data_IF_433181041242
#
_entry.id   IF_433181041242
#
_cell.length_a   1.000
_cell.length_b   1.000
_cell.length_c   1.000
_cell.angle_alpha   90.00
_cell.angle_beta   90.00
_cell.angle_gamma   90.00
#
_symmetry.space_group_name_H-M   'P 1'
#
loop_
_entity.id
_entity.type
_entity.pdbx_description
1 polymer ?
#
# COMPACT_ATOMS: atom_id res chain seq x y z
N UNK A 1 -16.01 17.04 -18.36
CA UNK A 1 -15.15 17.85 -18.11
C UNK A 1 -15.40 17.30 -16.79
N UNK A 2 -14.43 16.34 -16.24
CA UNK A 2 -14.66 16.14 -14.57
C UNK A 2 -14.84 17.09 -13.98
N UNK A 3 -15.17 16.75 -13.47
CA UNK A 3 -15.59 18.11 -11.66
C UNK A 3 -14.48 17.97 -10.81
N UNK A 4 -14.19 19.03 -10.63
CA UNK A 4 -12.91 19.35 -9.76
C UNK A 4 -12.85 19.13 -8.79
N UNK A 5 -13.65 18.58 -8.25
CA UNK A 5 -13.95 17.86 -6.74
C UNK A 5 -13.34 16.45 -6.66
N UNK A 6 -14.11 15.40 -7.72
CA UNK A 6 -13.51 13.96 -7.64
C UNK A 6 -12.19 13.76 -8.21
N UNK A 7 -11.49 14.72 -8.64
CA UNK A 7 -10.31 14.68 -9.37
C UNK A 7 -9.21 15.67 -7.72
N UNK A 8 -9.49 16.10 -7.00
CA UNK A 8 -8.72 16.63 -6.27
C UNK A 8 -8.52 15.54 -5.25
N UNK A 9 -9.37 15.24 -4.75
CA UNK A 9 -9.39 13.96 -3.78
C UNK A 9 -8.93 12.64 -4.50
N UNK A 10 -9.41 12.23 -5.54
CA UNK A 10 -7.70 11.42 -6.19
C UNK A 10 -6.49 11.29 -6.21
N UNK A 11 -5.99 12.73 -6.52
CA UNK A 11 -4.62 13.81 -6.08
C UNK A 11 -4.22 13.56 -4.41
N UNK A 12 -5.53 14.03 -3.84
CA UNK A 12 -5.26 13.62 -2.23
C UNK A 12 -4.65 12.26 -1.87
N UNK A 13 -5.81 11.23 -2.39
CA UNK A 13 -5.17 9.77 -1.44
C UNK A 13 -4.40 9.19 -2.52
N UNK A 14 -3.93 9.80 -3.69
CA UNK A 14 -2.72 8.81 -4.16
C UNK A 14 -1.45 9.64 -4.02
N UNK A 15 -1.78 11.17 -3.79
CA UNK A 15 -0.18 11.49 -2.94
C UNK A 15 -0.33 11.53 -1.19
N UNK A 16 -0.97 11.23 -0.71
CA UNK A 16 -1.25 11.08 0.84
C UNK A 16 -0.55 9.38 0.94
N UNK A 17 -0.81 7.98 -0.27
CA UNK A 17 0.15 6.95 -0.17
C UNK A 17 1.43 7.22 -0.82
N UNK A 18 1.74 8.08 -2.08
CA UNK A 18 2.50 8.65 -1.84
C UNK A 18 3.64 8.62 -0.81
N UNK A 19 3.11 9.76 -0.30
CA UNK A 19 3.84 10.55 0.88
C UNK A 19 4.03 9.75 1.77
N UNK A 20 2.91 8.65 2.14
CA UNK A 20 3.03 7.96 3.37
C UNK A 20 3.79 6.71 2.93
N UNK A 21 4.04 6.26 1.93
CA UNK A 21 5.09 5.18 1.43
C UNK A 21 6.27 5.83 1.42
N UNK A 22 6.94 6.66 1.59
CA UNK A 22 8.38 7.36 2.12
C UNK A 22 8.63 7.55 3.58
N UNK A 23 7.43 8.24 3.89
CA UNK A 23 7.27 8.57 5.27
C UNK A 23 7.75 6.81 6.09
N UNK A 24 6.62 6.27 5.31
CA UNK A 24 7.12 4.28 6.23
C UNK A 24 8.52 3.55 5.57
N UNK A 25 9.04 4.10 4.40
CA UNK A 25 10.59 3.77 4.10
C UNK A 25 11.76 4.42 4.56
N UNK A 26 11.19 5.97 5.36
CA UNK A 26 12.39 6.90 6.56
C UNK A 26 11.67 6.29 7.88
N UNK A 27 10.64 5.79 7.95
CA UNK A 27 10.43 5.23 9.69
C UNK A 27 11.61 3.98 9.72
N UNK A 28 10.97 3.09 8.13
CA UNK A 28 12.02 1.96 8.31
C UNK A 28 13.88 1.88 7.85
N UNK A 29 13.99 2.72 7.85
CA UNK A 29 15.54 3.13 7.44
C UNK A 29 15.95 3.84 8.66
N UNK A 30 15.04 4.29 9.99
CA UNK A 30 15.31 4.52 11.36
C UNK A 30 15.40 3.51 12.34
N UNK A 31 14.23 2.57 12.05
CA UNK A 31 14.17 1.81 12.68
C UNK A 31 15.13 0.44 12.79
N UNK A 32 15.86 0.78 13.77
CA UNK A 32 17.07 -0.46 13.79
C UNK A 32 17.22 -0.96 13.39
N UNK A 33 15.76 -2.18 13.68
CA UNK A 33 15.67 -3.63 12.59
C UNK A 33 16.42 -3.89 11.57
N UNK A 34 16.73 -2.51 10.58
CA UNK A 34 17.57 -2.67 9.05
C UNK A 34 19.19 -3.42 9.04
N UNK A 35 19.91 -2.50 10.40
CA UNK A 35 21.12 -3.38 10.97
C UNK A 35 20.52 -4.58 11.36
N UNK A 36 20.01 -5.34 11.79
CA UNK A 36 20.05 -6.74 12.13
C UNK A 36 18.94 -7.85 11.14
N UNK A 37 18.47 -7.50 10.20
CA UNK A 37 17.81 -7.98 9.42
C UNK A 37 18.87 -8.35 8.14
N UNK A 38 18.46 -9.53 7.67
CA UNK A 38 19.83 -9.73 6.52
C UNK A 38 19.69 -9.31 5.44
N UNK A 39 20.40 -9.16 4.50
CA UNK A 39 20.22 -8.15 3.37
C UNK A 39 19.50 -8.49 1.98
N UNK A 40 19.66 -9.90 2.18
CA UNK A 40 18.79 -10.66 0.87
C UNK A 40 16.71 -10.39 1.12
N UNK A 41 16.84 -10.04 2.68
CA UNK A 41 15.21 -9.70 2.89
C UNK A 41 14.79 -8.78 1.64
N UNK A 42 15.69 -7.03 2.08
CA UNK A 42 15.33 -6.30 0.68
C UNK A 42 15.54 -6.63 -0.58
N UNK A 43 16.40 -7.17 -0.71
CA UNK A 43 16.49 -7.68 -2.18
C UNK A 43 15.42 -8.77 -3.16
N UNK A 44 14.96 -9.43 -1.86
CA UNK A 44 13.43 -10.58 -1.74
C UNK A 44 12.19 -9.52 -2.34
N UNK A 45 12.23 -8.17 -1.13
CA UNK A 45 10.76 -7.10 -1.16
C UNK A 45 11.02 -6.77 -2.19
N UNK A 46 11.88 -5.97 -3.08
CA UNK A 46 12.03 -5.31 -4.15
C UNK A 46 12.19 -6.59 -5.58
N UNK A 47 12.58 -7.77 -5.34
CA UNK A 47 12.17 -8.76 -6.70
C UNK A 47 10.60 -9.09 -6.63
N UNK A 48 10.31 -9.32 -5.19
CA UNK A 48 8.66 -9.90 -5.66
C UNK A 48 7.90 -8.49 -5.66
N UNK A 49 8.20 -7.09 -5.42
CA UNK A 49 7.38 -6.33 -5.99
C UNK A 49 7.45 -5.85 -7.63
N UNK A 50 8.36 -6.12 -8.22
CA UNK A 50 9.13 -6.04 -9.37
C UNK A 50 8.32 -7.04 -10.17
N UNK A 51 8.19 -8.24 -9.61
CA UNK A 51 7.13 -9.43 -10.09
C UNK A 51 5.64 -8.94 -10.32
N UNK A 52 5.59 -8.87 -8.68
CA UNK A 52 3.89 -8.07 -9.00
C UNK A 52 3.55 -6.92 -9.72
N UNK A 53 4.58 -6.24 -9.90
CA UNK A 53 4.53 -5.66 -11.28
C UNK A 53 4.19 -5.21 -12.62
N UNK A 54 4.87 -6.36 -12.65
CA UNK A 54 5.05 -7.06 -14.08
C UNK A 54 3.63 -7.81 -14.40
N UNK A 55 3.74 -8.89 -13.58
CA UNK A 55 1.90 -9.49 -13.45
C UNK A 55 0.94 -8.83 -13.24
N UNK A 56 0.97 -7.73 -13.07
CA UNK A 56 -0.02 -6.31 -12.96
C UNK A 56 -0.16 -5.63 -14.30
N UNK A 57 1.32 -5.19 -14.88
CA UNK A 57 1.48 -4.99 -16.15
C UNK A 57 1.03 -5.98 -17.13
N UNK A 58 0.86 -6.60 -17.34
CA UNK A 58 0.51 -7.75 -17.91
C UNK A 58 -0.86 -8.40 -18.21
N UNK A 59 -1.49 -8.00 -16.91
CA UNK A 59 -2.92 -7.96 -17.14
C UNK A 59 -3.84 -6.74 -17.79
N UNK A 60 -3.49 -6.05 -17.20
CA UNK A 60 -3.55 -4.10 -17.44
C UNK A 60 -4.41 -4.13 -18.71
N UNK A 61 -4.12 -4.84 -20.09
CA UNK A 61 -4.07 -4.42 -21.65
C UNK A 61 -5.40 -5.68 -21.34
N UNK A 62 -5.86 -6.10 -20.46
CA UNK A 62 -6.83 -7.74 -21.23
C UNK A 62 -8.44 -7.35 -20.68
N UNK A 63 -9.18 -7.68 -20.89
CA UNK A 63 -10.47 -8.08 -20.58
C UNK A 63 -10.69 -8.53 -19.20
N UNK A 64 -9.39 -9.30 -18.11
CA UNK A 64 -9.25 -9.85 -17.09
C UNK A 64 -9.43 -8.33 -16.10
N UNK A 65 -10.15 -9.28 -14.89
CA UNK A 65 -11.03 -8.20 -14.17
C UNK A 65 -9.39 -7.61 -13.01
N UNK A 66 -9.75 -6.24 -12.73
CA UNK A 66 -8.91 -5.78 -11.73
C UNK A 66 -8.46 -7.07 -10.75
N UNK A 67 -9.41 -7.38 -10.01
CA UNK A 67 -9.21 -8.30 -9.16
C UNK A 67 -8.00 -9.26 -9.03
N UNK A 68 -7.24 -10.03 -10.09
CA UNK A 68 -6.35 -10.67 -9.72
C UNK A 68 -4.93 -9.86 -9.39
N UNK A 69 -4.52 -9.01 -10.51
CA UNK A 69 -3.58 -8.00 -10.05
C UNK A 69 -3.70 -7.79 -8.18
N UNK A 70 -5.11 -7.15 -8.32
CA UNK A 70 -4.95 -6.68 -7.06
C UNK A 70 -4.67 -8.30 -5.81
N UNK A 71 -5.49 -9.00 -5.67
CA UNK A 71 -5.59 -10.53 -5.10
C UNK A 71 -3.84 -10.57 -4.73
N UNK A 72 -3.01 -10.54 -5.81
CA UNK A 72 -1.72 -11.02 -5.57
C UNK A 72 -1.00 -9.77 -4.76
N UNK A 73 -1.40 -8.63 -4.74
CA UNK A 73 -0.88 -7.95 -3.62
C UNK A 73 -1.51 -7.98 -2.13
N UNK A 74 -2.38 -8.51 -2.41
CA UNK A 74 -2.99 -8.31 -0.61
C UNK A 74 -2.81 -9.62 -0.26
N UNK A 75 -2.47 -10.88 -0.88
CA UNK A 75 -2.20 -12.05 -0.74
C UNK A 75 -0.82 -11.90 0.12
N UNK A 76 0.39 -11.37 -1.05
CA UNK A 76 1.44 -11.20 -0.09
C UNK A 76 1.69 -10.05 0.42
N UNK A 77 0.91 -9.02 0.77
CA UNK A 77 0.84 -8.11 2.44
C UNK A 77 0.24 -9.22 3.84
N UNK A 78 -0.53 -10.17 3.51
CA UNK A 78 -0.67 -11.18 4.38
C UNK A 78 -0.26 -12.07 4.91
N UNK A 79 0.46 -12.77 3.79
CA UNK A 79 1.71 -13.88 4.24
C UNK A 79 2.97 -13.05 5.00
N UNK A 80 3.32 -11.60 4.47
CA UNK A 80 4.18 -10.62 4.86
C UNK A 80 4.15 -10.78 6.78
N UNK A 81 2.91 -10.21 7.03
CA UNK A 81 2.02 -10.02 8.23
C UNK A 81 2.74 -11.64 9.13
N UNK A 82 2.12 -12.79 8.74
CA UNK A 82 1.98 -13.55 9.19
C UNK A 82 3.41 -14.30 9.19
N UNK A 83 4.45 -13.99 8.42
CA UNK A 83 5.59 -13.96 8.55
C UNK A 83 6.37 -13.50 10.23
N UNK A 84 6.07 -11.91 9.78
CA UNK A 84 6.42 -10.79 10.69
C UNK A 84 6.33 -11.68 11.87
N UNK A 85 4.99 -11.98 12.47
CA UNK A 85 4.42 -12.29 13.77
C UNK A 85 5.51 -13.44 13.96
N UNK A 86 6.10 -14.63 13.36
CA UNK A 86 6.66 -15.64 14.01
C UNK A 86 8.08 -15.45 14.02
N UNK A 87 8.85 -14.15 13.21
CA UNK A 87 10.34 -14.23 12.83
C UNK A 87 10.39 -11.91 12.50
N UNK A 88 11.50 -11.81 12.81
CA UNK A 88 11.99 -10.54 12.79
C UNK A 88 12.58 -10.01 11.62
N UNK A 89 12.74 -11.31 10.61
CA UNK A 89 12.98 -10.96 9.13
C UNK A 89 11.98 -10.25 8.47
N UNK A 90 10.64 -11.01 9.14
CA UNK A 90 9.45 -10.87 8.39
C UNK A 90 8.81 -9.10 8.71
N UNK A 91 9.19 -8.70 9.93
CA UNK A 91 9.06 -7.21 9.99
C UNK A 91 10.11 -6.40 9.25
N UNK A 92 11.36 -7.19 9.00
CA UNK A 92 11.84 -6.20 8.31
C UNK A 92 11.44 -6.29 6.57
N UNK A 93 11.07 -7.66 6.15
CA UNK A 93 10.52 -7.53 4.86
C UNK A 93 9.31 -6.46 5.25
N UNK A 94 8.33 -6.88 5.87
CA UNK A 94 7.23 -5.87 5.55
C UNK A 94 6.78 -4.57 6.03
N UNK A 95 8.12 -4.26 6.55
CA UNK A 95 8.22 -2.79 6.67
C UNK A 95 8.47 -2.22 5.17
N UNK A 96 9.37 -2.91 4.69
CA UNK A 96 10.20 -2.21 3.16
C UNK A 96 9.19 -2.78 2.53
N UNK A 97 8.65 -3.46 2.39
CA UNK A 97 7.27 -4.32 1.23
C UNK A 97 6.05 -3.39 1.72
N UNK A 98 5.68 -2.82 2.25
CA UNK A 98 4.22 -1.78 2.58
C UNK A 98 4.79 -0.01 2.42
N UNK A 99 5.95 -0.23 2.30
CA UNK A 99 6.35 1.21 1.57
C UNK A 99 6.33 0.87 0.39
N UNK A 100 6.33 -0.18 -0.50
CA UNK A 100 6.74 -0.23 -1.73
C UNK A 100 5.26 -0.16 -2.30
N UNK A 101 4.36 -1.19 -2.00
CA UNK A 101 3.15 -1.32 -1.71
C UNK A 101 2.35 0.08 -1.82
N UNK A 102 2.56 1.02 -0.87
CA UNK A 102 1.57 2.32 -0.68
C UNK A 102 1.97 3.02 -1.85
N UNK A 103 3.72 3.32 -1.98
CA UNK A 103 3.89 4.06 -3.43
C UNK A 103 3.17 3.82 -4.73
N UNK A 104 3.81 2.26 -4.85
CA UNK A 104 2.61 1.31 -6.02
C UNK A 104 1.59 1.29 -6.29
N UNK A 105 0.28 1.95 -5.40
CA UNK A 105 -0.76 1.94 -4.89
C UNK A 105 -1.27 3.30 -5.28
N UNK A 106 -0.34 4.05 -4.59
CA UNK A 106 -0.91 5.37 -4.80
C UNK A 106 -0.62 6.07 -6.72
N UNK A 107 0.48 5.44 -7.02
CA UNK A 107 0.33 5.87 -8.63
C UNK A 107 -0.13 5.39 -8.98
N UNK A 108 -0.66 3.51 -9.06
CA UNK A 108 -1.70 3.35 -9.39
C UNK A 108 -3.22 4.29 -9.87
N UNK A 109 -3.34 4.52 -8.18
CA UNK A 109 -4.74 5.71 -8.06
C UNK A 109 -4.39 7.18 -9.17
N UNK A 110 -3.41 7.54 -9.44
CA UNK A 110 -3.03 8.64 -9.80
C UNK A 110 -3.20 8.01 -11.33
N UNK A 111 -2.61 7.06 -11.81
CA UNK A 111 -2.81 6.59 -13.38
C UNK A 111 -4.29 6.06 -13.52
N UNK A 112 -5.05 5.96 -12.51
CA UNK A 112 -6.31 5.15 -12.97
C UNK A 112 -6.66 4.03 -13.01
N UNK A 113 -5.75 3.23 -12.50
CA UNK A 113 -5.53 1.83 -13.01
C UNK A 113 -6.72 1.41 -11.51
N UNK A 114 -7.54 0.35 -12.32
CA UNK A 114 -8.57 -0.49 -11.32
C UNK A 114 -8.01 -1.16 -10.56
N UNK A 115 -7.06 -2.16 -10.69
CA UNK A 115 -6.44 -3.04 -9.29
C UNK A 115 -5.96 -2.08 -8.38
N UNK A 116 -5.26 -1.08 -8.61
CA UNK A 116 -5.09 -0.24 -7.19
C UNK A 116 -6.24 0.24 -6.20
N UNK A 117 -7.32 0.34 -6.55
CA UNK A 117 -8.75 0.79 -5.60
C UNK A 117 -8.95 0.00 -4.62
N UNK A 118 -9.00 -1.47 -4.96
CA UNK A 118 -8.97 -2.81 -3.64
C UNK A 118 -7.73 -2.83 -3.03
N UNK A 119 -6.27 -2.85 -3.40
CA UNK A 119 -5.15 -2.11 -2.81
C UNK A 119 -5.36 -1.44 -1.49
N UNK A 120 -5.45 -0.27 -2.31
CA UNK A 120 -5.87 0.62 -1.37
C UNK A 120 -6.71 0.90 -0.51
N UNK A 121 -8.17 0.31 -0.56
CA UNK A 121 -9.09 0.05 0.55
C UNK A 121 -8.62 -1.14 1.21
N UNK A 122 -7.67 -2.23 1.00
CA UNK A 122 -7.40 -3.11 1.85
C UNK A 122 -6.18 -2.19 2.90
N UNK A 123 -5.23 -1.52 2.22
CA UNK A 123 -4.35 -1.23 3.26
C UNK A 123 -4.65 -0.02 4.33
N UNK A 124 -5.77 0.63 3.57
CA UNK A 124 -6.33 1.80 4.93
C UNK A 124 -7.18 0.89 5.78
N UNK A 125 -8.21 0.17 5.40
CA UNK A 125 -9.21 -0.39 6.46
C UNK A 125 -9.06 -1.49 7.52
N UNK A 126 -7.45 -2.11 6.66
CA UNK A 126 -7.29 -3.73 6.98
C UNK A 126 -5.29 -3.40 7.50
N UNK A 127 -5.08 -3.54 6.64
CA UNK A 127 -3.41 -3.70 6.66
C UNK A 127 -2.43 -2.72 7.33
N UNK A 128 -2.91 -1.69 7.08
CA UNK A 128 -2.07 -0.30 7.75
C UNK A 128 -2.51 -0.33 9.21
N UNK A 129 -3.54 -0.18 9.80
CA UNK A 129 -4.29 -0.24 11.28
C UNK A 129 -3.21 -1.68 11.92
N UNK A 130 -3.31 -2.87 11.10
CA UNK A 130 -3.20 -3.90 11.83
C UNK A 130 -1.09 -3.70 11.94
N UNK A 131 -0.54 -3.21 10.70
CA UNK A 131 0.70 -2.71 10.61
C UNK A 131 1.35 -2.05 12.18
N UNK A 132 0.65 -0.74 12.49
CA UNK A 132 0.85 0.44 13.21
C UNK A 132 0.37 -0.68 14.64
N UNK A 133 -0.04 -1.76 14.96
CA UNK A 133 -0.50 -2.18 16.01
C UNK A 133 0.49 -3.31 16.38
N UNK A 134 1.22 -4.12 15.57
CA UNK A 134 2.52 -5.06 15.44
C UNK A 134 3.64 -4.11 15.45
N UNK A 135 3.72 -3.40 14.73
CA UNK A 135 4.67 -2.44 15.06
C UNK A 135 5.41 -1.45 15.91
N UNK A 136 6.84 -1.55 16.58
CA UNK A 136 7.45 -1.25 17.68
C UNK A 136 6.78 0.43 18.15
N UNK A 137 6.17 1.38 17.10
CA UNK A 137 6.29 2.41 16.91
C UNK A 137 5.53 3.31 18.57
N UNK A 138 6.01 4.44 18.77
CA UNK A 138 5.02 5.50 19.60
C UNK A 138 3.81 5.93 19.75
N UNK A 139 3.36 5.55 20.52
CA UNK A 139 1.62 5.99 20.53
C UNK A 139 1.12 6.93 19.29
N UNK A 140 1.96 8.06 19.66
CA UNK A 140 1.57 9.37 18.97
C UNK A 140 1.93 8.99 17.46
N UNK A 141 2.83 8.41 17.05
CA UNK A 141 2.59 7.94 15.48
C UNK A 141 2.07 7.37 14.97
N UNK A 142 1.21 6.01 15.62
CA UNK A 142 0.27 5.36 15.83
C UNK A 142 -1.03 6.34 15.62
N UNK A 143 -1.51 7.12 16.64
CA UNK A 143 -2.68 8.06 16.37
C UNK A 143 -2.40 8.61 14.89
N UNK A 144 -1.44 9.31 15.07
CA UNK A 144 -1.60 10.18 13.63
C UNK A 144 -1.25 8.95 12.10
N UNK A 145 -1.38 7.92 12.43
CA UNK A 145 -1.62 7.05 11.17
C UNK A 145 -2.95 6.47 10.93
N UNK A 146 -3.22 6.46 12.39
CA UNK A 146 -5.03 5.92 12.57
C UNK A 146 -5.73 7.40 11.96
N UNK A 147 -5.70 8.32 12.27
CA UNK A 147 -6.20 9.61 12.01
C UNK A 147 -6.38 9.44 10.10
N UNK A 148 -5.12 9.35 9.75
CA UNK A 148 -4.32 9.79 8.23
C UNK A 148 -5.15 8.65 7.76
N UNK A 149 -5.95 7.45 8.04
CA UNK A 149 -6.42 5.88 7.67
C UNK A 149 -7.52 6.02 7.63
N UNK A 150 -8.19 7.12 8.82
CA UNK A 150 -10.26 7.00 8.44
C UNK A 150 -9.88 8.06 7.25
N UNK A 151 -9.57 9.39 7.28
CA UNK A 151 -9.21 10.08 6.41
C UNK A 151 -9.26 9.84 4.99
N UNK A 152 -8.06 8.83 4.78
CA UNK A 152 -8.27 8.09 3.30
C UNK A 152 -9.34 6.98 3.22
N UNK A 153 -9.72 6.27 3.95
CA UNK A 153 -11.08 5.48 3.80
C UNK A 153 -12.78 6.52 3.47
N UNK A 154 -12.40 7.53 4.12
CA UNK A 154 -13.92 8.10 3.23
C UNK A 154 -13.19 8.99 2.44
N UNK A 155 -12.42 9.13 2.07
CA UNK A 155 -11.63 10.19 0.50
C UNK A 155 -12.35 9.01 -0.70
N UNK A 156 -11.63 7.40 -0.27
CA UNK A 156 -11.18 6.18 -1.28
C UNK A 156 -13.16 6.51 -1.23
N UNK A 157 -13.94 6.32 -0.62
CA UNK A 157 -15.64 5.60 -0.37
C UNK A 157 -16.18 6.97 -1.45
N UNK A 158 -16.04 8.50 -1.07
CA UNK A 158 -16.10 9.38 -2.01
C UNK A 158 -16.08 9.38 -3.28
N UNK A 159 -14.80 8.73 -3.97
CA UNK A 159 -14.18 8.29 -5.34
C UNK A 159 -14.84 7.30 -5.73
N UNK A 160 -15.02 6.30 -5.24
CA UNK A 160 -15.67 4.85 -5.55
C UNK A 160 -16.15 5.01 -6.90
N UNK A 161 -17.15 5.74 -7.09
CA UNK A 161 -18.14 5.68 -8.27
C UNK A 161 -17.12 6.51 -9.87
N UNK A 162 -16.28 7.84 -9.24
CA UNK A 162 -15.93 8.11 -10.11
C UNK A 162 -14.73 6.97 -10.69
N UNK A 163 -14.74 5.89 -9.85
CA UNK A 163 -13.26 4.87 -10.20
C UNK A 163 -14.25 4.03 -11.27
N UNK A 164 -14.80 3.51 -11.02
CA UNK A 164 -15.92 2.09 -11.60
C UNK A 164 -16.71 2.63 -12.56
N UNK A 165 -17.64 3.68 -12.57
CA UNK A 165 -18.33 4.40 -13.34
C UNK A 165 -17.88 4.73 -15.19
N UNK A 166 -17.99 4.34 -16.10
CA UNK A 166 -17.30 4.64 -17.16
C UNK A 166 -17.59 6.26 -17.27
N UNK A 167 -16.83 6.91 -18.06
CA UNK A 167 -17.27 8.64 -18.32
C UNK A 167 -18.58 8.46 -19.58
#
# INVERSE_FOLDING_TARGET
MEDAGPRAVRWFVGLSLVVGGFALLGGALQYGSFSGAPYWVFAFAAALAILLSLFTASLEPGPRSPTWPAAAWIVVVLLSMLWAHFDAAGHAFLSGFAAIVAFGTGLGILRRQLWAWPVAFANVVGFGPIVLLIAPVPAAVIAGGFVLFLVDVVALLAIHRTYFESR
#
